data_IF_552310018914
#
_entry.id   IF_552310018914
#
_cell.length_a   1.000
_cell.length_b   1.000
_cell.length_c   1.000
_cell.angle_alpha   90.00
_cell.angle_beta   90.00
_cell.angle_gamma   90.00
#
_symmetry.space_group_name_H-M   'P 1'
#
loop_
_entity.id
_entity.type
_entity.pdbx_description
1 polymer ?
#
# COMPACT_ATOMS: atom_id res chain seq x y z
N UNK A 1 2.19 -17.19 -14.71
CA UNK A 1 1.16 -17.14 -13.47
C UNK A 1 0.18 -17.91 -14.14
N UNK A 2 -0.61 -18.71 -13.67
CA UNK A 2 -2.11 -19.76 -13.34
C UNK A 2 -2.76 -18.47 -13.77
N UNK A 3 -2.58 -17.50 -12.59
CA UNK A 3 -3.96 -16.08 -12.18
C UNK A 3 -4.12 -15.65 -12.94
N UNK A 4 -5.27 -15.05 -13.40
CA UNK A 4 -5.67 -14.12 -14.71
C UNK A 4 -5.49 -12.62 -14.27
N UNK A 5 -4.66 -12.15 -15.19
CA UNK A 5 -4.43 -10.28 -14.41
C UNK A 5 -5.15 -10.06 -13.58
N UNK A 6 -6.59 -9.77 -14.01
CA UNK A 6 -7.77 -9.14 -13.77
C UNK A 6 -7.76 -9.27 -11.93
N UNK A 7 -7.80 -10.57 -11.97
CA UNK A 7 -7.72 -11.34 -10.60
C UNK A 7 -6.80 -11.09 -10.02
N UNK A 8 -5.69 -10.78 -10.14
CA UNK A 8 -4.22 -10.82 -9.86
C UNK A 8 -4.67 -9.14 -8.75
N UNK A 9 -4.86 -7.74 -9.94
CA UNK A 9 -4.78 -6.60 -9.68
C UNK A 9 -6.09 -6.33 -8.70
N UNK A 10 -7.49 -7.16 -8.80
CA UNK A 10 -8.31 -7.34 -7.62
C UNK A 10 -7.76 -7.59 -6.52
N UNK A 11 -6.92 -8.60 -6.28
CA UNK A 11 -6.66 -8.95 -5.26
C UNK A 11 -5.87 -8.20 -4.54
N UNK A 12 -4.71 -7.69 -5.41
CA UNK A 12 -3.66 -6.19 -5.12
C UNK A 12 -4.16 -5.65 -4.59
N UNK A 13 -5.11 -4.67 -5.00
CA UNK A 13 -6.27 -3.80 -4.44
C UNK A 13 -6.67 -3.53 -3.23
N UNK A 14 -7.48 -4.77 -3.12
CA UNK A 14 -8.25 -5.48 -1.84
C UNK A 14 -6.91 -5.67 -0.81
N UNK A 15 -6.16 -5.84 -1.02
CA UNK A 15 -5.11 -6.44 -0.36
C UNK A 15 -3.98 -5.16 0.49
N UNK A 16 -4.00 -4.38 -0.57
CA UNK A 16 -3.53 -2.43 -0.34
C UNK A 16 -4.48 -1.96 0.43
N UNK A 17 -5.82 -1.97 -0.09
CA UNK A 17 -6.78 -1.00 1.33
C UNK A 17 -6.50 -1.37 2.95
N UNK A 18 -6.90 -2.73 2.45
CA UNK A 18 -6.98 -4.23 4.11
C UNK A 18 -5.49 -3.84 5.08
N UNK A 19 -4.62 -4.02 4.28
CA UNK A 19 -3.50 -3.58 4.77
C UNK A 19 -3.00 -2.27 5.30
N UNK A 20 -3.31 -1.35 4.28
CA UNK A 20 -3.45 0.69 5.58
C UNK A 20 -4.18 0.05 5.51
N UNK A 21 -5.72 0.05 6.38
CA UNK A 21 -7.23 -0.21 6.97
C UNK A 21 -6.13 -0.59 8.41
N UNK A 22 -5.88 -1.59 8.33
CA UNK A 22 -5.58 -2.24 9.92
C UNK A 22 -4.23 -2.05 10.50
N UNK A 23 -3.21 -1.60 9.42
CA UNK A 23 -1.77 -0.47 10.26
C UNK A 23 -2.44 0.64 10.78
N UNK A 24 -3.28 1.25 9.98
CA UNK A 24 -3.39 2.79 10.76
C UNK A 24 -4.63 2.82 11.84
N UNK A 25 -5.51 1.16 11.73
CA UNK A 25 -6.00 0.80 13.00
C UNK A 25 -4.64 0.56 14.52
N UNK A 26 -4.12 -0.42 13.73
CA UNK A 26 -3.31 -0.64 14.85
C UNK A 26 -1.97 0.02 15.74
N UNK A 27 -0.97 0.96 14.79
CA UNK A 27 -0.65 2.27 14.84
C UNK A 27 -1.23 3.62 15.42
N UNK A 28 -1.87 3.61 15.28
CA UNK A 28 -2.96 5.14 15.22
C UNK A 28 -1.57 6.04 14.78
N UNK A 29 -2.68 7.08 14.06
CA UNK A 29 -1.73 8.47 14.08
C UNK A 29 -1.53 9.30 15.27
N UNK A 30 -0.39 9.47 15.45
CA UNK A 30 0.19 10.37 16.68
C UNK A 30 0.64 12.08 15.79
N UNK A 31 -0.14 12.63 16.05
CA UNK A 31 0.02 14.04 15.29
C UNK A 31 -1.13 14.11 13.98
N UNK A 32 -0.83 13.43 13.19
CA UNK A 32 -2.41 13.28 12.01
C UNK A 32 -0.88 12.69 10.75
N UNK A 33 0.47 12.43 11.48
CA UNK A 33 1.39 11.15 10.28
C UNK A 33 0.39 10.84 10.01
N UNK A 34 0.80 10.36 8.25
CA UNK A 34 0.38 9.76 7.02
C UNK A 34 1.19 8.32 7.74
N UNK A 35 2.36 8.04 8.29
CA UNK A 35 3.01 6.59 8.80
C UNK A 35 2.69 6.87 10.21
N UNK A 36 1.42 6.46 10.99
CA UNK A 36 1.62 6.44 12.49
C UNK A 36 2.44 5.25 12.73
N UNK A 37 2.93 5.43 13.88
CA UNK A 37 3.31 4.63 15.08
C UNK A 37 5.33 4.50 15.24
N UNK A 38 5.15 5.17 13.86
CA UNK A 38 7.08 5.69 14.02
C UNK A 38 7.12 6.73 15.30
N UNK A 39 6.40 7.53 15.48
CA UNK A 39 7.11 8.68 17.23
C UNK A 39 6.15 7.86 18.47
N UNK A 40 5.37 6.95 17.95
CA UNK A 40 5.09 6.05 19.66
C UNK A 40 5.84 6.01 20.92
N UNK A 41 5.22 6.37 21.78
CA UNK A 41 5.70 6.07 23.48
C UNK A 41 5.93 4.54 23.71
N UNK A 42 4.99 4.26 22.98
CA UNK A 42 4.72 2.10 22.89
C UNK A 42 6.05 1.78 22.21
N UNK A 43 6.43 0.79 22.93
CA UNK A 43 7.49 0.09 22.40
C UNK A 43 7.43 -0.61 21.52
N UNK A 44 6.40 -1.78 21.64
CA UNK A 44 5.68 -2.38 20.36
C UNK A 44 5.53 -2.17 19.45
N UNK A 45 4.77 -0.81 19.43
CA UNK A 45 4.05 0.18 18.26
C UNK A 45 5.26 0.38 17.61
N UNK A 46 6.30 1.47 18.11
CA UNK A 46 7.54 2.12 17.38
C UNK A 46 8.38 0.99 16.57
N UNK A 47 8.33 -0.64 17.30
CA UNK A 47 8.78 -1.42 16.57
C UNK A 47 8.51 -1.98 15.39
N UNK A 48 6.58 -2.28 15.23
CA UNK A 48 6.13 -3.00 14.12
C UNK A 48 5.99 -1.83 13.13
N UNK A 49 5.64 -0.48 13.80
CA UNK A 49 6.18 0.45 12.30
C UNK A 49 7.27 0.17 11.67
N UNK A 50 8.33 0.31 12.19
CA UNK A 50 9.40 0.31 11.90
C UNK A 50 9.94 -1.23 10.74
N UNK A 51 8.70 -2.03 10.68
CA UNK A 51 9.55 -3.58 10.17
C UNK A 51 8.30 -2.77 9.35
N UNK A 52 7.12 -2.46 9.08
CA UNK A 52 6.04 -1.70 7.93
C UNK A 52 6.59 -0.81 7.14
N UNK A 53 7.05 0.20 7.84
CA UNK A 53 7.48 1.59 7.23
C UNK A 53 8.31 1.38 6.20
N UNK A 54 8.84 0.00 5.14
CA UNK A 54 9.44 0.77 3.96
C UNK A 54 8.52 -0.08 3.11
N UNK A 55 7.87 -1.05 3.68
CA UNK A 55 5.94 -1.19 2.53
C UNK A 55 5.35 -0.23 2.25
N UNK A 56 5.18 0.49 3.08
CA UNK A 56 4.28 1.51 3.23
C UNK A 56 5.00 2.66 2.52
N UNK A 57 6.16 2.96 2.54
CA UNK A 57 6.88 3.76 1.86
C UNK A 57 6.72 3.85 0.48
N UNK A 58 6.86 2.23 -0.35
CA UNK A 58 6.43 1.95 -1.18
C UNK A 58 5.38 1.78 -1.98
N UNK A 59 3.96 1.53 -0.95
CA UNK A 59 2.98 1.54 -1.57
C UNK A 59 1.92 3.38 -1.32
N UNK A 60 2.99 3.84 -0.48
CA UNK A 60 1.80 5.25 -0.14
C UNK A 60 2.79 6.77 -0.33
N UNK A 61 4.27 6.61 -0.07
CA UNK A 61 5.37 7.41 -0.01
C UNK A 61 5.34 8.26 -1.25
N UNK A 62 5.10 7.80 -2.72
CA UNK A 62 4.90 8.53 -3.55
C UNK A 62 3.54 9.18 -3.77
N UNK A 63 2.65 9.26 -3.86
CA UNK A 63 1.15 9.67 -3.09
C UNK A 63 1.18 10.95 -1.53
N UNK A 64 2.07 10.74 -0.67
CA UNK A 64 2.09 11.46 0.08
C UNK A 64 1.49 12.78 0.44
N UNK A 65 1.83 13.64 -1.27
CA UNK A 65 1.97 15.00 -1.25
C UNK A 65 0.42 14.99 -1.88
N UNK A 66 0.02 14.11 -2.41
CA UNK A 66 -2.24 14.05 -2.29
C UNK A 66 -2.79 14.05 -0.86
N UNK A 67 -1.94 13.09 -0.07
CA UNK A 67 -2.29 12.96 1.26
C UNK A 67 -2.19 14.12 2.24
N UNK A 68 -0.59 14.88 2.23
CA UNK A 68 -0.50 15.68 3.46
C UNK A 68 -1.15 17.49 2.76
N UNK A 69 -2.02 17.23 1.10
CA UNK A 69 -3.01 18.30 1.01
C UNK A 69 -4.06 18.20 2.11
N UNK A 70 -3.94 20.05 2.85
CA UNK A 70 -5.30 20.35 3.91
C UNK A 70 -6.66 19.82 3.23
N UNK A 71 -6.38 19.94 2.13
CA UNK A 71 -8.32 19.83 1.56
C UNK A 71 -8.27 18.90 0.32
N UNK A 72 -7.75 18.15 0.26
CA UNK A 72 -7.80 17.61 -1.50
C UNK A 72 -9.22 16.48 -1.21
N UNK A 73 -10.03 16.97 -2.09
CA UNK A 73 -11.16 16.47 -2.59
C UNK A 73 -11.24 15.04 -2.00
N UNK A 74 -12.33 14.05 -1.28
CA UNK A 74 -12.01 12.69 -1.04
C UNK A 74 -12.38 11.78 -2.16
N UNK A 75 -12.93 12.08 -3.57
CA UNK A 75 -12.88 11.59 -4.40
C UNK A 75 -11.27 11.24 -5.19
N UNK A 76 -10.89 12.22 -5.29
CA UNK A 76 -9.29 12.70 -5.93
C UNK A 76 -8.66 11.94 -5.22
N UNK A 77 -8.03 11.85 -3.57
CA UNK A 77 -7.40 10.70 -2.53
C UNK A 77 -7.91 9.25 -3.16
N UNK A 78 -8.92 8.57 -3.30
CA UNK A 78 -9.19 7.17 -4.00
C UNK A 78 -8.63 7.17 -5.35
N UNK A 79 -9.24 8.13 -6.10
CA UNK A 79 -8.89 7.90 -7.47
C UNK A 79 -7.05 7.81 -7.55
N UNK A 80 -6.25 8.47 -6.59
CA UNK A 80 -5.05 8.81 -7.24
C UNK A 80 -4.17 7.46 -6.16
N UNK A 81 -4.86 6.85 -5.29
CA UNK A 81 -4.46 5.43 -4.73
C UNK A 81 -4.90 4.42 -5.76
N UNK A 82 -6.22 4.81 -6.43
CA UNK A 82 -6.80 3.43 -7.23
C UNK A 82 -5.89 3.43 -8.68
N UNK A 83 -5.39 4.51 -9.30
CA UNK A 83 -4.59 4.37 -10.46
C UNK A 83 -3.23 4.39 -10.10
N UNK A 84 -2.09 4.80 -8.73
CA UNK A 84 -1.45 4.20 -8.92
C UNK A 84 -0.77 2.69 -8.41
N UNK A 85 -1.73 1.73 -7.33
CA UNK A 85 -1.86 0.67 -6.96
C UNK A 85 -2.19 -0.02 -8.36
N UNK A 86 -2.90 0.27 -9.13
CA UNK A 86 -3.14 -0.26 -10.86
C UNK A 86 -2.30 -0.75 -11.30
N UNK A 87 -1.26 0.49 -11.78
CA UNK A 87 0.41 0.43 -12.32
C UNK A 87 1.32 -0.42 -11.40
N UNK A 88 1.54 -0.10 -10.12
CA UNK A 88 2.08 -0.96 -9.12
C UNK A 88 1.76 -2.46 -9.52
N UNK A 89 -0.42 -2.88 -9.54
CA UNK A 89 -0.32 -4.00 -9.91
C UNK A 89 0.22 -5.04 -10.79
N UNK A 90 0.26 -3.97 -12.34
CA UNK A 90 0.71 -4.37 -13.75
C UNK A 90 2.12 -4.72 -13.60
N UNK A 91 3.12 -3.68 -13.09
CA UNK A 91 4.45 -3.98 -13.05
C UNK A 91 4.71 -4.74 -12.33
N UNK A 92 3.98 -5.44 -10.77
CA UNK A 92 4.18 -6.18 -10.10
C UNK A 92 3.89 -8.09 -10.83
N UNK A 93 2.27 -7.67 -11.67
CA UNK A 93 2.25 -9.12 -12.49
C UNK A 93 3.50 -9.65 -13.23
N UNK A 94 3.24 -8.46 -14.32
CA UNK A 94 4.82 -8.46 -15.32
C UNK A 94 5.47 -8.83 -14.80
N UNK A 95 6.19 -8.56 -13.44
CA UNK A 95 7.91 -8.66 -13.28
C UNK A 95 7.60 -10.25 -12.55
N UNK A 96 6.16 -11.15 -11.90
CA UNK A 96 6.49 -12.35 -11.58
C UNK A 96 5.83 -13.08 -13.10
N UNK A 97 5.43 -12.76 -13.91
CA UNK A 97 5.00 -13.10 -15.11
C UNK A 97 6.79 -14.04 -15.68
N UNK A 98 7.67 -12.79 -15.48
CA UNK A 98 8.83 -13.29 -16.11
C UNK A 98 10.03 -13.98 -15.00
N UNK A 99 9.90 -13.50 -13.99
CA UNK A 99 10.59 -14.49 -12.74
C UNK A 99 9.68 -16.05 -12.45
N UNK A 100 8.49 -16.20 -12.79
CA UNK A 100 7.96 -17.27 -12.71
C UNK A 100 7.92 -18.28 -14.07
N UNK A 101 8.85 -19.10 -14.15
CA UNK A 101 9.01 -19.72 -15.80
C UNK A 101 7.37 -20.46 -15.63
N UNK A 102 6.33 -20.22 -16.56
CA UNK A 102 5.42 -21.01 -16.97
C UNK A 102 5.51 -22.26 -16.69
N UNK A 103 5.99 -23.32 -16.12
CA UNK A 103 5.65 -24.97 -16.82
C UNK A 103 4.73 -25.40 -17.42
N UNK A 104 5.33 -25.22 -19.02
CA UNK A 104 4.34 -26.34 -19.91
C UNK A 104 4.05 -27.63 -19.49
N UNK A 105 2.91 -27.47 -19.22
CA UNK A 105 2.18 -29.21 -18.92
C UNK A 105 2.54 -30.15 -20.26
#
# INVERSE_FOLDING_TARGET
MKISRTKFIITFLVSAFVFLGITNLLLQPVNGDWFAGTNSPIAWKRNLAAIIYPVKIILVGPLAPVFNDPDPAPPIRVLACAVYWTVMAFVLHFILSLLIPRKKA
#
